data_IF_462600017285
#
_entry.id   IF_462600017285
#
_cell.length_a   1.000
_cell.length_b   1.000
_cell.length_c   1.000
_cell.angle_alpha   90.00
_cell.angle_beta   90.00
_cell.angle_gamma   90.00
#
_symmetry.space_group_name_H-M   'P 1'
#
loop_
_entity.id
_entity.type
_entity.pdbx_description
1 polymer ?
#
# COMPACT_ATOMS: atom_id res chain seq x y z
N UNK A 1 21.99 7.26 22.10
CA UNK A 1 21.66 7.00 20.82
C UNK A 1 20.41 6.08 20.92
N UNK A 2 18.99 6.84 19.90
CA UNK A 2 17.98 5.37 20.05
C UNK A 2 18.52 4.85 18.65
N UNK A 3 18.81 3.27 18.93
CA UNK A 3 19.35 2.97 17.90
C UNK A 3 18.28 2.94 16.71
N UNK A 4 18.79 3.09 15.52
CA UNK A 4 17.72 3.38 14.66
C UNK A 4 17.04 2.51 13.74
N UNK A 5 15.68 2.69 14.28
CA UNK A 5 14.54 1.52 13.21
C UNK A 5 14.23 0.31 13.83
N UNK A 6 14.97 -0.53 15.32
CA UNK A 6 14.48 -1.52 15.87
C UNK A 6 13.03 -1.75 16.03
N UNK A 7 11.99 -0.97 15.88
CA UNK A 7 10.62 -1.27 16.44
C UNK A 7 9.93 -2.12 15.04
N UNK A 8 9.31 -3.02 15.59
CA UNK A 8 8.15 -3.50 14.50
C UNK A 8 7.08 -2.94 14.34
N UNK A 9 6.45 -2.95 12.69
CA UNK A 9 5.38 -2.11 12.12
C UNK A 9 4.59 -3.03 11.58
N UNK A 10 3.58 -2.88 11.63
CA UNK A 10 2.45 -3.22 11.80
C UNK A 10 1.76 -2.25 10.20
N UNK A 11 1.01 -2.72 9.30
CA UNK A 11 0.08 -1.65 8.71
C UNK A 11 -1.24 -2.28 7.68
N UNK A 12 -2.43 -1.59 7.20
CA UNK A 12 -3.29 -1.64 7.01
C UNK A 12 -3.24 -1.59 5.82
N UNK A 13 -3.34 -2.43 5.09
CA UNK A 13 -3.50 -2.26 3.32
C UNK A 13 -4.73 -3.03 2.51
N UNK A 14 -4.98 -2.63 1.46
CA UNK A 14 -5.30 -3.11 0.07
C UNK A 14 -4.41 -4.07 -0.02
N UNK A 15 -4.65 -5.46 -0.28
CA UNK A 15 -3.74 -6.25 -1.26
C UNK A 15 -4.88 -7.13 -2.64
N UNK A 16 -4.68 -7.13 -3.39
CA UNK A 16 -5.56 -8.02 -4.46
C UNK A 16 -5.65 -9.49 -4.10
N UNK A 17 -7.25 -9.84 -4.03
CA UNK A 17 -7.32 -11.10 -3.95
C UNK A 17 -6.47 -12.52 -4.13
N UNK A 18 -6.67 -13.10 -3.26
CA UNK A 18 -5.79 -14.40 -3.38
C UNK A 18 -6.30 -15.14 -4.99
N UNK A 19 -4.84 -15.85 -5.54
CA UNK A 19 -4.66 -16.09 -6.59
C UNK A 19 -5.90 -15.50 -7.89
N UNK A 20 -5.91 -14.00 -7.70
CA UNK A 20 -6.36 -13.05 -9.09
C UNK A 20 -4.93 -12.76 -9.82
N UNK A 21 -5.40 -13.10 -11.17
CA UNK A 21 -4.27 -12.24 -12.25
C UNK A 21 -3.40 -11.48 -11.75
N UNK A 22 -3.88 -10.18 -10.78
CA UNK A 22 -3.45 -9.05 -10.23
C UNK A 22 -2.56 -9.50 -9.58
N UNK A 23 -2.92 -10.20 -8.34
CA UNK A 23 -2.15 -10.28 -7.43
C UNK A 23 -0.32 -11.43 -8.00
N UNK A 24 -0.70 -12.47 -9.06
CA UNK A 24 0.08 -13.45 -9.71
C UNK A 24 1.24 -12.10 -10.40
N UNK A 25 0.57 -11.40 -11.10
CA UNK A 25 1.05 -10.40 -12.46
C UNK A 25 2.03 -9.31 -11.42
N UNK A 26 1.60 -8.84 -10.53
CA UNK A 26 1.86 -7.70 -9.33
C UNK A 26 3.38 -8.54 -8.48
N UNK A 27 3.15 -9.28 -8.12
CA UNK A 27 4.26 -10.57 -7.18
C UNK A 27 5.43 -10.31 -8.36
N UNK A 28 4.95 -11.61 -9.27
CA UNK A 28 6.23 -11.43 -10.49
C UNK A 28 7.26 -10.24 -11.04
N UNK A 29 6.25 -8.62 -11.07
CA UNK A 29 6.84 -7.72 -11.79
C UNK A 29 7.54 -6.81 -10.68
N UNK A 30 7.33 -7.37 -9.08
CA UNK A 30 8.34 -6.93 -8.19
C UNK A 30 9.00 -7.96 -7.85
N UNK A 31 8.89 -9.44 -8.58
CA UNK A 31 10.26 -10.27 -7.81
C UNK A 31 10.35 -10.81 -6.86
N UNK A 32 8.86 -10.64 -5.93
CA UNK A 32 9.11 -11.20 -4.72
C UNK A 32 7.13 -11.58 -4.40
N UNK A 33 7.13 -12.34 -3.65
CA UNK A 33 6.11 -12.86 -3.24
C UNK A 33 5.45 -12.37 -1.65
N UNK A 34 4.80 -11.59 -1.34
CA UNK A 34 4.99 -10.95 0.45
C UNK A 34 4.28 -12.44 1.13
N UNK A 35 3.32 -13.22 1.02
CA UNK A 35 3.14 -14.26 1.65
C UNK A 35 4.32 -15.04 2.10
N UNK A 36 4.90 -16.06 1.25
CA UNK A 36 6.47 -16.90 1.27
C UNK A 36 7.30 -16.24 1.68
N UNK A 37 7.60 -14.75 1.49
CA UNK A 37 8.77 -14.17 1.00
C UNK A 37 9.79 -14.52 0.19
N UNK A 38 10.04 -15.25 -0.43
CA UNK A 38 10.77 -15.89 -1.88
C UNK A 38 10.60 -14.85 -2.72
N UNK A 39 11.43 -15.04 -3.44
CA UNK A 39 12.04 -14.63 -4.82
C UNK A 39 10.82 -15.23 -6.07
N UNK A 40 10.52 -14.60 -7.07
CA UNK A 40 9.46 -14.73 -7.59
C UNK A 40 10.24 -14.27 -9.38
N UNK A 41 9.90 -14.93 -10.23
CA UNK A 41 10.80 -15.09 -11.73
C UNK A 41 10.14 -13.63 -12.13
N UNK A 42 10.63 -12.90 -13.06
CA UNK A 42 10.37 -11.50 -13.23
C UNK A 42 9.52 -11.86 -14.69
N UNK A 43 8.71 -11.41 -15.22
CA UNK A 43 8.19 -11.55 -16.90
C UNK A 43 9.57 -11.06 -17.40
N UNK A 44 9.59 -11.13 -18.84
CA UNK A 44 10.52 -10.17 -19.68
C UNK A 44 9.60 -9.30 -20.26
N UNK A 45 9.87 -8.11 -20.09
CA UNK A 45 8.78 -6.77 -20.32
C UNK A 45 9.65 -6.03 -21.39
N UNK A 46 9.08 -6.07 -22.56
CA UNK A 46 9.70 -5.22 -24.12
C UNK A 46 10.25 -3.87 -23.17
N UNK A 47 11.05 -3.38 -23.73
CA UNK A 47 11.96 -2.11 -23.31
C UNK A 47 12.44 -1.97 -22.28
N UNK A 48 12.28 -2.68 -21.49
CA UNK A 48 12.79 -2.75 -19.73
C UNK A 48 14.04 -3.73 -19.88
N UNK A 49 15.14 -3.54 -19.23
CA UNK A 49 16.19 -4.71 -19.33
C UNK A 49 15.92 -5.31 -17.96
N UNK A 50 15.86 -6.62 -17.73
CA UNK A 50 16.00 -7.13 -16.01
C UNK A 50 17.00 -6.48 -14.85
N UNK A 51 17.93 -5.62 -15.50
CA UNK A 51 18.67 -5.38 -14.32
C UNK A 51 17.58 -4.11 -13.68
N UNK A 52 17.33 -3.34 -15.31
CA UNK A 52 16.85 -1.98 -15.06
C UNK A 52 15.25 -2.09 -13.93
N UNK A 53 14.46 -3.75 -14.49
CA UNK A 53 13.23 -3.75 -14.16
C UNK A 53 13.60 -4.08 -11.92
N UNK A 54 14.65 -4.61 -12.28
CA UNK A 54 15.15 -4.84 -10.56
C UNK A 54 15.57 -3.80 -9.80
N UNK A 55 15.90 -3.15 -10.41
CA UNK A 55 16.33 -1.66 -9.40
C UNK A 55 14.98 -0.79 -9.46
N UNK A 56 14.61 -0.21 -10.55
CA UNK A 56 13.11 0.05 -10.38
C UNK A 56 12.08 -0.55 -9.58
N UNK A 57 12.05 -1.56 -8.93
CA UNK A 57 11.48 -2.53 -8.13
C UNK A 57 11.75 -2.38 -6.52
N UNK A 58 13.42 -1.91 -6.79
CA UNK A 58 13.75 -2.45 -5.16
C UNK A 58 12.45 -1.67 -4.20
N UNK A 59 12.54 -0.58 -4.51
CA UNK A 59 12.04 0.23 -3.00
C UNK A 59 10.09 -1.09 -2.75
N UNK A 60 9.33 -0.78 -4.14
CA UNK A 60 8.00 -1.65 -4.05
C UNK A 60 8.31 -2.81 -3.34
N UNK A 61 9.39 -3.47 -4.00
CA UNK A 61 9.56 -5.00 -3.74
C UNK A 61 9.55 -5.38 -2.36
N UNK A 62 9.89 -4.23 -1.24
CA UNK A 62 10.68 -3.83 0.16
C UNK A 62 9.01 -4.43 0.83
N UNK A 63 8.24 -3.08 -0.18
CA UNK A 63 6.64 -3.04 1.19
C UNK A 63 5.86 -4.15 0.29
N UNK A 64 5.89 -5.04 -0.88
CA UNK A 64 5.33 -5.82 -0.82
C UNK A 64 4.17 -4.75 -1.87
N UNK A 65 3.75 -5.49 -3.01
CA UNK A 65 2.47 -4.88 -3.72
C UNK A 65 1.09 -4.80 -2.63
N UNK A 66 0.50 -3.17 -2.63
CA UNK A 66 -0.32 -3.02 -2.05
C UNK A 66 -1.03 -1.61 -2.34
N UNK A 67 -2.20 -1.61 -1.84
CA UNK A 67 -2.76 -0.16 -1.80
C UNK A 67 -2.95 0.24 0.01
N UNK A 68 -2.30 1.61 -0.14
CA UNK A 68 -2.09 1.90 2.25
C UNK A 68 -3.62 2.29 1.97
N UNK A 69 -3.69 2.01 2.99
CA UNK A 69 -5.15 1.79 3.82
C UNK A 69 -4.95 2.88 4.96
N UNK A 70 -3.76 2.28 5.81
CA UNK A 70 -3.25 3.19 6.99
C UNK A 70 -2.05 2.68 6.51
N UNK A 71 -1.06 3.60 6.90
CA UNK A 71 0.45 3.67 6.69
C UNK A 71 1.00 3.17 7.85
N UNK A 72 2.08 2.66 7.72
CA UNK A 72 2.90 1.57 8.88
C UNK A 72 2.85 2.71 10.19
N UNK A 73 2.98 1.88 11.01
CA UNK A 73 2.80 2.08 12.45
C UNK A 73 3.33 1.31 13.36
N UNK A 74 4.31 1.58 14.07
CA UNK A 74 4.19 0.62 15.41
C UNK A 74 3.23 0.66 16.12
N UNK A 75 3.10 -0.24 17.24
CA UNK A 75 1.67 -0.33 18.35
C UNK A 75 2.37 0.49 19.76
N UNK A 76 1.39 1.27 20.01
CA UNK A 76 1.59 1.66 21.06
C UNK A 76 1.78 1.16 22.13
N UNK A 77 2.28 1.77 23.33
CA UNK A 77 2.60 1.12 24.70
C UNK A 77 1.26 0.79 25.40
N UNK A 78 1.38 -0.73 25.59
CA UNK A 78 0.29 -1.26 26.34
C UNK A 78 -0.44 -2.48 25.25
N UNK A 79 -0.31 -1.94 24.22
CA UNK A 79 -1.00 -2.65 22.84
C UNK A 79 -0.06 -3.97 22.65
N UNK A 80 -1.01 -4.81 21.96
CA UNK A 80 -0.35 -6.09 22.08
C UNK A 80 -1.14 -6.39 20.33
N UNK A 81 -0.38 -7.53 19.86
CA UNK A 81 -0.54 -7.64 18.46
C UNK A 81 -2.05 -8.40 17.64
N UNK A 82 -2.42 -9.39 18.82
CA UNK A 82 -3.46 -10.04 19.63
C UNK A 82 -4.90 -8.88 19.24
N UNK A 83 -4.77 -7.98 20.36
CA UNK A 83 -5.77 -7.28 20.18
C UNK A 83 -5.77 -5.80 19.26
N UNK A 84 -4.60 -5.89 17.98
CA UNK A 84 -5.11 -5.40 16.90
C UNK A 84 -5.60 -6.51 16.22
N UNK A 85 -5.34 -7.74 15.93
CA UNK A 85 -5.85 -8.41 15.15
C UNK A 85 -7.58 -8.79 14.95
N UNK A 86 -7.55 -8.95 16.44
CA UNK A 86 -9.13 -9.31 16.99
C UNK A 86 -9.68 -7.64 16.58
N UNK A 87 -9.11 -6.61 16.46
CA UNK A 87 -9.76 -5.09 16.05
C UNK A 87 -10.44 -5.02 14.47
N UNK A 88 -8.93 -5.91 14.19
CA UNK A 88 -9.27 -6.15 12.56
C UNK A 88 -10.61 -7.16 11.83
N UNK A 89 -10.45 -8.12 13.04
CA UNK A 89 -11.58 -9.08 12.73
C UNK A 89 -12.66 -8.33 12.46
N UNK A 90 -13.27 -7.76 14.13
CA UNK A 90 -14.28 -6.75 14.35
C UNK A 90 -14.61 -5.70 13.70
N UNK A 91 -13.76 -4.84 12.99
CA UNK A 91 -13.73 -3.86 11.69
C UNK A 91 -14.28 -4.76 10.75
N UNK A 92 -13.55 -5.66 9.86
CA UNK A 92 -14.05 -6.28 9.16
C UNK A 92 -15.50 -7.08 8.71
N UNK A 93 -16.04 -7.67 10.50
CA UNK A 93 -17.06 -7.80 10.29
C UNK A 93 -18.05 -6.85 9.97
N UNK A 94 -17.76 -5.66 10.44
CA UNK A 94 -18.79 -4.49 9.81
C UNK A 94 -18.95 -3.86 7.87
N UNK A 95 -17.41 -4.31 7.89
CA UNK A 95 -17.72 -3.62 6.72
C UNK A 95 -18.20 -4.32 5.49
N UNK A 96 -19.08 -3.71 4.58
CA UNK A 96 -19.76 -4.74 3.12
C UNK A 96 -18.57 -4.83 1.96
N UNK A 97 -18.15 -5.98 1.33
CA UNK A 97 -17.50 -5.87 -0.19
C UNK A 97 -17.95 -5.03 -0.87
N UNK A 98 -17.63 -4.23 -1.82
CA UNK A 98 -17.56 -3.59 -2.59
C UNK A 98 -17.02 -3.84 -3.94
N UNK A 99 -16.66 -2.71 -5.13
CA UNK A 99 -15.85 -3.00 -6.46
C UNK A 99 -15.45 -1.12 -6.70
N UNK A 100 -14.24 -1.61 -7.32
CA UNK A 100 -13.55 -0.36 -7.42
C UNK A 100 -13.56 -0.11 -9.03
N UNK A 101 -13.30 1.16 -9.54
CA UNK A 101 -13.71 1.20 -11.07
C UNK A 101 -12.24 0.65 -11.84
N UNK A 102 -11.86 0.04 -13.20
CA UNK A 102 -10.77 -0.45 -13.28
C UNK A 102 -9.65 0.59 -13.23
N UNK A 103 -8.66 -0.74 -13.16
CA UNK A 103 -7.41 -0.22 -12.50
C UNK A 103 -6.63 0.92 -13.94
N UNK A 104 -5.95 1.76 -14.31
CA UNK A 104 -4.74 2.07 -14.95
C UNK A 104 -3.36 1.93 -14.54
N UNK A 105 -2.55 2.26 -15.45
CA UNK A 105 -0.94 2.64 -14.97
C UNK A 105 -0.79 3.82 -15.53
N UNK A 106 -0.54 4.54 -14.43
CA UNK A 106 -0.13 6.17 -13.81
C UNK A 106 1.04 6.31 -13.45
N UNK A 107 1.88 7.69 -13.89
CA UNK A 107 2.95 8.10 -13.38
C UNK A 107 1.94 8.89 -12.21
N UNK A 108 2.68 8.89 -10.85
CA UNK A 108 1.79 10.01 -9.64
C UNK A 108 3.34 10.22 -8.80
N UNK A 109 3.49 11.60 -8.84
CA UNK A 109 4.76 12.13 -7.70
C UNK A 109 6.10 11.46 -8.15
N UNK A 110 6.23 10.91 -9.62
CA UNK A 110 8.10 10.57 -9.86
C UNK A 110 7.73 9.32 -9.81
N UNK A 111 7.27 8.48 -9.36
CA UNK A 111 6.85 6.66 -9.66
C UNK A 111 5.48 6.47 -10.64
N UNK A 112 5.66 5.38 -10.52
CA UNK A 112 4.56 4.21 -11.59
C UNK A 112 3.91 3.61 -10.76
N UNK A 113 2.27 3.94 -10.97
CA UNK A 113 1.35 2.85 -10.06
C UNK A 113 0.32 2.42 -10.47
N UNK A 114 -0.48 1.31 -10.39
CA UNK A 114 -1.76 1.41 -10.38
C UNK A 114 -2.50 2.32 -9.85
N UNK A 115 -3.87 2.70 -10.16
CA UNK A 115 -4.44 3.74 -9.98
C UNK A 115 -5.87 3.72 -10.24
N UNK A 116 -7.04 3.88 -9.22
CA UNK A 116 -8.65 3.51 -9.79
C UNK A 116 -8.91 4.83 -11.07
N UNK A 117 -9.51 4.27 -12.22
CA UNK A 117 -9.83 5.06 -13.48
C UNK A 117 -10.58 6.41 -12.37
N UNK A 118 -11.44 6.25 -12.17
CA UNK A 118 -12.47 7.01 -11.32
C UNK A 118 -12.40 7.20 -9.47
N UNK A 119 -12.95 8.41 -9.23
CA UNK A 119 -13.01 8.06 -7.80
C UNK A 119 -13.86 7.41 -7.16
N UNK A 120 -13.64 6.63 -5.72
CA UNK A 120 -14.46 5.92 -5.26
C UNK A 120 -14.84 6.32 -3.61
N UNK A 121 -16.16 7.12 -3.49
CA UNK A 121 -16.15 7.24 -1.91
C UNK A 121 -15.64 5.83 -0.89
N UNK A 122 -16.59 4.63 -1.41
CA UNK A 122 -16.74 3.60 -0.42
C UNK A 122 -14.80 3.62 0.04
N UNK A 123 -13.88 3.62 -0.87
CA UNK A 123 -12.98 3.41 -0.78
C UNK A 123 -12.18 4.56 0.29
N UNK A 124 -12.62 6.05 -0.55
CA UNK A 124 -12.13 6.73 0.84
C UNK A 124 -12.75 6.76 2.21
N UNK A 125 -14.24 6.44 1.85
CA UNK A 125 -14.79 6.46 3.56
C UNK A 125 -13.64 4.95 4.12
N UNK A 126 -13.80 3.80 3.50
CA UNK A 126 -13.08 2.74 4.15
C UNK A 126 -11.54 3.09 4.89
N UNK A 127 -10.57 4.14 3.88
CA UNK A 127 -9.52 4.40 4.52
C UNK A 127 -9.68 5.33 5.70
N UNK A 128 -10.23 6.66 5.40
CA UNK A 128 -10.92 7.28 6.89
C UNK A 128 -11.08 6.19 8.12
N UNK A 129 -12.11 5.22 7.46
CA UNK A 129 -12.55 4.76 8.98
C UNK A 129 -10.82 3.46 9.46
N UNK A 130 -10.50 3.34 8.37
CA UNK A 130 -9.02 2.47 9.11
C UNK A 130 -8.13 3.35 9.93
N UNK A 131 -7.60 4.72 9.19
CA UNK A 131 -7.29 5.30 9.99
C UNK A 131 -7.91 6.03 11.09
N UNK A 132 -9.01 5.99 11.54
CA UNK A 132 -9.36 6.62 12.67
C UNK A 132 -9.95 5.31 13.76
N UNK A 133 -10.28 4.30 13.51
CA UNK A 133 -10.61 3.27 14.19
C UNK A 133 -8.91 2.73 14.69
N UNK A 134 -8.03 2.79 14.17
CA UNK A 134 -6.95 1.97 14.46
C UNK A 134 -5.98 2.83 15.14
N UNK A 135 -5.98 4.64 14.92
CA UNK A 135 -5.54 5.15 15.55
C UNK A 135 -5.09 5.07 16.83
N UNK A 136 -5.65 4.20 17.85
CA UNK A 136 -5.62 3.88 19.44
C UNK A 136 -4.66 3.11 19.44
N UNK A 137 -4.68 2.33 17.93
CA UNK A 137 -2.77 0.99 18.43
C UNK A 137 -1.90 1.85 18.04
N UNK A 138 -1.74 3.30 17.51
CA UNK A 138 -0.34 3.39 16.80
C UNK A 138 0.54 4.24 18.06
N UNK A 139 1.57 3.65 18.15
CA UNK A 139 2.61 4.69 18.58
C UNK A 139 3.06 6.20 18.27
N UNK A 140 2.96 7.47 18.81
CA UNK A 140 3.51 8.48 18.38
C UNK A 140 4.68 8.35 17.32
N UNK A 141 4.44 8.71 16.24
CA UNK A 141 5.91 9.18 15.67
C UNK A 141 7.11 9.82 16.08
N UNK A 142 7.69 9.06 15.86
CA UNK A 142 9.17 9.76 16.13
C UNK A 142 9.98 11.03 15.80
N UNK A 143 10.45 11.87 16.49
CA UNK A 143 11.18 13.04 16.05
C UNK A 143 11.44 13.00 14.65
N UNK A 144 12.22 11.86 14.70
CA UNK A 144 13.03 11.83 12.93
C UNK A 144 11.75 11.32 11.87
N UNK A 145 11.17 10.83 11.98
CA UNK A 145 9.89 10.43 11.05
C UNK A 145 8.96 11.51 10.81
N UNK A 146 8.67 11.99 12.12
CA UNK A 146 8.22 13.77 12.03
C UNK A 146 9.05 14.82 11.17
N UNK A 147 10.62 14.78 11.48
CA UNK A 147 11.23 16.08 10.17
C UNK A 147 11.33 14.97 9.19
N UNK A 148 11.51 14.10 9.08
CA UNK A 148 11.43 13.59 7.58
C UNK A 148 10.17 13.70 6.65
N UNK A 149 9.08 13.77 7.51
CA UNK A 149 8.02 14.24 6.45
C UNK A 149 7.43 15.60 6.30
N UNK A 150 8.12 16.46 7.60
CA UNK A 150 7.77 17.80 7.53
C UNK A 150 8.86 17.89 6.15
N UNK A 151 10.06 17.65 5.57
CA UNK A 151 11.10 18.32 5.00
C UNK A 151 10.50 17.75 3.67
N UNK A 152 9.21 17.26 3.21
CA UNK A 152 9.02 16.72 2.26
C UNK A 152 7.84 17.57 1.40
N UNK A 153 8.02 19.17 2.14
CA UNK A 153 7.13 20.29 1.34
C UNK A 153 5.34 20.15 1.66
N UNK A 154 5.41 19.69 2.83
CA UNK A 154 3.90 19.19 3.17
C UNK A 154 2.74 20.81 3.53
N UNK A 155 1.71 20.92 2.55
CA UNK A 155 0.39 21.68 2.51
C UNK A 155 -0.09 21.98 4.37
N UNK A 156 -0.41 22.97 4.57
CA UNK A 156 -1.22 22.91 5.93
C UNK A 156 -1.97 22.60 6.40
N UNK A 157 -2.92 22.02 4.89
CA UNK A 157 -3.87 20.67 5.50
C UNK A 157 -3.11 19.28 6.04
N UNK A 158 -1.90 18.83 5.13
CA UNK A 158 -0.82 17.73 5.27
C UNK A 158 -0.30 18.26 6.70
N UNK A 159 -0.31 18.99 7.07
CA UNK A 159 0.69 19.18 8.58
C UNK A 159 -0.29 18.87 9.47
N UNK A 160 -1.69 19.80 9.52
CA UNK A 160 -2.46 19.22 10.49
C UNK A 160 -2.97 17.42 10.14
N UNK A 161 -3.07 16.89 9.51
CA UNK A 161 -2.93 15.31 9.72
C UNK A 161 -1.92 14.95 9.94
N UNK A 162 -0.57 15.09 9.66
CA UNK A 162 0.77 14.87 10.16
C UNK A 162 0.49 14.91 11.73
N UNK A 163 -0.06 15.84 12.44
CA UNK A 163 -0.25 16.31 13.89
C UNK A 163 -1.25 15.38 14.31
N UNK A 164 -2.14 14.89 14.24
CA UNK A 164 -3.74 14.11 14.42
C UNK A 164 -3.69 13.05 13.95
N UNK A 165 -3.03 12.73 12.72
CA UNK A 165 -3.04 10.94 12.86
C UNK A 165 -1.53 10.19 12.70
N UNK A 166 -0.71 10.76 12.50
CA UNK A 166 0.89 10.65 12.43
C UNK A 166 1.33 10.36 11.02
N UNK A 167 0.39 10.80 10.01
CA UNK A 167 0.61 10.43 8.76
C UNK A 167 0.19 11.64 7.39
N UNK A 168 0.57 12.12 6.54
CA UNK A 168 -0.18 13.22 6.10
C UNK A 168 -0.83 13.35 4.95
N UNK A 169 -0.66 12.08 4.60
CA UNK A 169 -1.61 11.59 2.82
C UNK A 169 -2.87 11.09 3.25
N UNK A 170 -3.61 11.35 4.45
CA UNK A 170 -4.95 10.77 4.54
C UNK A 170 -5.93 11.79 4.44
N UNK A 171 -7.51 11.42 4.54
CA UNK A 171 -8.57 11.94 5.14
C UNK A 171 -8.41 12.48 3.15
N UNK A 172 -8.72 13.66 3.19
CA UNK A 172 -8.80 15.06 2.42
C UNK A 172 -7.59 14.78 1.31
N UNK A 173 -6.39 13.97 1.99
CA UNK A 173 -4.97 14.48 1.64
C UNK A 173 -4.61 12.23 0.74
N UNK A 174 -6.02 11.52 1.30
CA UNK A 174 -5.55 10.01 0.46
C UNK A 174 -6.13 10.26 -0.85
N UNK A 175 -5.31 9.37 -1.39
CA UNK A 175 -5.01 9.17 -2.85
C UNK A 175 -4.45 7.66 -2.93
N UNK A 176 -5.19 6.47 -2.99
CA UNK A 176 -5.38 5.47 -3.37
C UNK A 176 -4.33 4.92 -4.47
N UNK A 177 -3.59 4.33 -5.02
CA UNK A 177 -2.17 4.14 -6.00
C UNK A 177 -1.61 2.77 -4.93
N UNK A 178 -1.10 1.99 -6.01
CA UNK A 178 -0.14 0.83 -5.87
C UNK A 178 1.02 0.86 -7.02
N UNK A 179 1.88 0.74 -6.13
CA UNK A 179 3.46 1.19 -6.54
C UNK A 179 3.91 0.16 -7.32
N UNK A 180 4.02 0.41 -8.57
CA UNK A 180 5.06 -0.34 -9.63
C UNK A 180 6.38 -0.31 -9.70
N UNK A 181 6.73 1.07 -9.60
CA UNK A 181 8.43 1.54 -9.44
C UNK A 181 8.69 2.15 -8.73
N UNK A 182 10.04 2.48 -8.10
CA UNK A 182 10.67 3.68 -7.52
C UNK A 182 10.65 5.02 -8.49
N UNK A 183 11.03 6.25 -7.96
CA UNK A 183 11.12 7.43 -8.12
C UNK A 183 11.92 7.30 -9.80
N UNK A 184 11.34 7.81 -10.99
CA UNK A 184 12.13 8.01 -12.32
C UNK A 184 12.26 9.36 -12.64
N UNK A 185 13.27 9.90 -12.27
CA UNK A 185 13.47 11.69 -12.60
C UNK A 185 13.56 11.72 -14.39
N UNK A 186 14.19 11.07 -15.07
CA UNK A 186 14.40 11.04 -16.24
C UNK A 186 12.45 11.47 -17.32
N UNK A 187 11.94 11.73 -17.93
CA UNK A 187 10.85 11.90 -18.44
C UNK A 187 10.49 11.14 -19.39
N UNK A 188 11.68 10.94 -20.20
CA UNK A 188 11.91 9.96 -21.75
C UNK A 188 11.61 8.43 -20.85
N UNK A 189 12.52 8.28 -19.65
CA UNK A 189 12.57 6.65 -19.07
C UNK A 189 11.05 6.48 -18.75
N UNK A 190 10.69 7.73 -17.81
CA UNK A 190 9.65 7.52 -17.51
C UNK A 190 8.21 7.15 -18.48
N UNK A 191 8.33 7.70 -19.58
CA UNK A 191 7.31 7.90 -20.43
C UNK A 191 6.89 6.19 -21.00
N UNK A 192 8.58 5.84 -21.70
CA UNK A 192 9.01 4.63 -22.16
C UNK A 192 8.66 3.16 -21.05
N UNK A 193 8.36 3.58 -19.81
CA UNK A 193 8.39 2.58 -18.77
C UNK A 193 7.00 2.34 -18.84
N UNK A 194 6.05 3.71 -18.49
CA UNK A 194 5.15 3.71 -18.66
C UNK A 194 3.65 3.19 -19.50
N UNK A 195 4.45 2.80 -21.02
CA UNK A 195 4.07 2.05 -21.97
C UNK A 195 4.25 0.92 -21.53
N UNK A 196 5.41 0.26 -21.26
CA UNK A 196 5.49 -1.25 -21.03
C UNK A 196 5.07 -1.66 -19.77
N UNK A 197 4.55 -0.65 -19.02
CA UNK A 197 3.98 -1.08 -18.23
C UNK A 197 1.83 -1.35 -18.20
N UNK A 198 1.28 -0.24 -19.07
CA UNK A 198 0.43 -0.43 -19.50
C UNK A 198 -0.14 -1.93 -19.94
N UNK A 199 1.40 -2.35 -21.29
CA UNK A 199 0.81 -3.67 -22.42
C UNK A 199 1.22 -4.88 -21.08
N UNK A 200 2.19 -4.62 -20.17
CA UNK A 200 2.40 -5.70 -19.15
C UNK A 200 0.97 -6.18 -18.44
N UNK A 201 0.21 -4.67 -17.86
CA UNK A 201 -0.81 -4.84 -16.98
C UNK A 201 -2.16 -4.66 -17.28
N UNK A 202 -2.47 -4.84 -18.97
CA UNK A 202 -3.36 -4.97 -19.24
C UNK A 202 -4.34 -5.49 -19.22
N UNK A 203 -4.43 -6.99 -19.30
CA UNK A 203 -4.74 -8.10 -18.91
C UNK A 203 -5.82 -7.95 -17.51
N UNK A 204 -5.26 -6.85 -16.65
CA UNK A 204 -6.17 -6.74 -15.46
C UNK A 204 -6.69 -5.45 -15.16
N UNK A 205 -6.55 -4.29 -15.76
CA UNK A 205 -6.77 -2.90 -16.06
C UNK A 205 -7.97 -2.50 -16.43
N UNK A 206 -8.71 -3.39 -16.99
CA UNK A 206 -9.79 -3.83 -17.72
C UNK A 206 -11.06 -4.11 -16.86
N UNK A 207 -10.71 -4.76 -15.96
CA UNK A 207 -11.29 -5.47 -15.37
C UNK A 207 -11.82 -4.84 -13.70
N UNK A 208 -13.15 -4.23 -13.39
CA UNK A 208 -13.15 -3.81 -12.15
C UNK A 208 -12.28 -4.80 -11.00
N UNK A 209 -11.87 -3.73 -9.77
CA UNK A 209 -11.04 -4.65 -8.89
C UNK A 209 -12.05 -4.72 -7.52
N UNK A 210 -11.99 -6.32 -6.81
CA UNK A 210 -12.70 -5.96 -6.31
C UNK A 210 -12.67 -5.97 -4.26
N UNK A 211 -12.66 -4.90 -3.75
CA UNK A 211 -12.41 -4.69 -2.32
C UNK A 211 -13.53 -5.33 -1.31
N UNK A 212 -12.67 -7.03 -0.98
CA UNK A 212 -13.32 -8.07 -0.31
C UNK A 212 -12.67 -8.27 0.99
N UNK A 213 -11.81 -7.83 1.64
CA UNK A 213 -10.56 -7.84 3.05
C UNK A 213 -9.85 -7.01 3.06
N UNK A 214 -9.67 -6.72 4.27
CA UNK A 214 -8.76 -5.93 4.95
C UNK A 214 -7.28 -6.61 5.09
N UNK A 215 -6.04 -6.29 4.79
CA UNK A 215 -4.97 -6.79 4.74
C UNK A 215 -4.01 -6.59 5.59
N UNK A 216 -3.60 -7.32 6.51
CA UNK A 216 -2.47 -6.91 7.71
C UNK A 216 -1.21 -7.36 7.28
N UNK A 217 -0.62 -6.35 7.10
CA UNK A 217 1.39 -6.29 6.73
C UNK A 217 2.15 -6.34 8.18
N UNK A 218 3.18 -7.05 7.96
CA UNK A 218 3.91 -7.34 9.17
C UNK A 218 4.88 -7.12 8.95
N UNK A 219 6.51 -5.80 9.48
CA UNK A 219 7.98 -5.77 9.11
C UNK A 219 7.88 -5.85 10.69
N UNK A 220 9.19 -6.99 10.91
CA UNK A 220 10.28 -7.09 11.92
C UNK A 220 10.82 -5.81 12.23
N UNK A 221 11.58 -5.11 11.61
CA UNK A 221 12.19 -4.03 11.66
C UNK A 221 12.51 -3.26 10.51
N UNK A 222 13.28 -2.06 10.79
CA UNK A 222 13.24 -1.74 9.35
C UNK A 222 14.11 -1.95 7.76
N UNK A 223 14.79 -2.86 7.92
CA UNK A 223 15.91 -3.35 7.92
C UNK A 223 14.99 -4.60 7.16
N UNK A 224 14.44 -5.50 7.32
CA UNK A 224 13.55 -6.46 6.87
C UNK A 224 12.19 -5.89 5.91
N UNK A 225 11.74 -7.36 4.67
CA UNK A 225 10.87 -6.12 3.90
C UNK A 225 9.06 -6.66 4.55
N UNK A 226 8.17 -6.04 3.99
CA UNK A 226 6.79 -5.92 5.17
C UNK A 226 6.13 -7.51 4.06
N UNK A 227 5.94 -8.21 4.85
CA UNK A 227 5.04 -9.64 4.80
C UNK A 227 3.55 -9.15 5.05
N UNK A 228 2.78 -10.50 4.02
CA UNK A 228 1.36 -10.70 4.69
C UNK A 228 1.23 -11.89 5.55
N UNK A 229 0.77 -10.91 6.70
CA UNK A 229 0.48 -11.92 7.66
C UNK A 229 -1.10 -12.24 8.02
N UNK A 230 -1.81 -11.67 7.79
CA UNK A 230 -3.68 -11.81 7.18
C UNK A 230 -4.20 -11.14 6.26
N UNK A 231 -5.19 -12.28 5.61
CA UNK A 231 -6.21 -11.18 5.45
C UNK A 231 -7.84 -11.63 6.01
N UNK A 232 -8.17 -10.12 6.53
CA UNK A 232 -9.09 -10.77 6.92
C UNK A 232 -10.70 -10.09 6.30
N UNK A 233 -11.83 -10.97 5.78
CA UNK A 233 -12.35 -10.91 4.98
C UNK A 233 -14.24 -10.03 5.63
N UNK A 234 -13.99 -9.19 4.45
CA UNK A 234 -15.58 -8.11 4.92
C UNK A 234 -16.88 -9.18 4.60
N UNK A 235 -17.46 -9.25 5.64
CA UNK A 235 -18.51 -10.57 5.81
C UNK A 235 -19.65 -9.64 6.09
N UNK A 236 -20.35 -8.16 6.46
CA UNK A 236 -21.63 -7.51 6.23
C UNK A 236 -22.21 -7.55 5.06
N UNK A 237 -23.25 -7.91 4.83
CA UNK A 237 -24.19 -7.55 4.01
C UNK A 237 -24.42 -6.33 3.64
N UNK A 238 -23.98 -5.89 2.11
CA UNK A 238 -24.25 -4.65 1.53
C UNK A 238 -25.81 -4.12 1.52
N UNK A 239 -26.18 -2.91 2.57
CA UNK A 239 -27.44 -1.98 2.35
C UNK A 239 -27.96 -2.15 1.24
N UNK A 240 -28.83 -2.67 0.60
CA UNK A 240 -28.97 -2.12 -0.93
C UNK A 240 -30.18 -0.94 -1.02
#
# INVERSE_FOLDING_TARGET
MDPVGTQARFALYYAPPAGSVLEDLARRWLGRDVTTDERVERPVVAGIDPARAEALTESPRFYGFHGTLKAPFALAEGCRAEDLMAAVESFAATQAPFTLPPFMVAPLDGFIALVPSAPSALLDELAAHCVQVFDAFRAPPSAADLEKRRAAGLTAGQHALLERWGYPYVMEAFRFHMTLTGRLDDDGERAATVAALRELFAPVTAESAPVDSLSVFFQADRTTPFRLVRRVPFTASGGG
#
